data_IF_484470069431
#
_entry.id   IF_484470069431
#
_cell.length_a   1.000
_cell.length_b   1.000
_cell.length_c   1.000
_cell.angle_alpha   90.00
_cell.angle_beta   90.00
_cell.angle_gamma   90.00
#
_symmetry.space_group_name_H-M   'P 1'
#
loop_
_entity.id
_entity.type
_entity.pdbx_description
1 polymer ?
#
# COMPACT_ATOMS: atom_id res chain seq x y z
N UNK A 1 7.11 -2.81 22.87
CA UNK A 1 5.44 -3.65 22.84
C UNK A 1 5.00 -3.17 21.50
N UNK A 2 4.31 -4.49 20.92
CA UNK A 2 4.16 -4.85 19.14
C UNK A 2 3.50 -4.21 18.57
N UNK A 3 3.60 -4.10 17.39
CA UNK A 3 2.66 -3.19 16.08
C UNK A 3 1.60 -4.22 16.29
N UNK A 4 0.41 -4.69 17.05
CA UNK A 4 -0.27 -5.37 17.09
C UNK A 4 -1.32 -4.67 17.43
N UNK A 5 -1.89 -3.42 16.71
CA UNK A 5 -3.01 -2.29 16.33
C UNK A 5 -3.21 -2.02 14.92
N UNK A 6 -1.93 -1.73 14.25
CA UNK A 6 -2.73 -1.72 13.03
C UNK A 6 -2.57 -2.59 11.81
N UNK A 7 -2.11 -3.76 11.66
CA UNK A 7 -1.77 -4.88 10.92
C UNK A 7 -3.38 -5.94 11.30
N UNK A 8 -3.69 -5.37 12.80
CA UNK A 8 -4.88 -6.34 13.04
C UNK A 8 -6.06 -5.41 12.64
N UNK A 9 -6.09 -3.90 12.51
CA UNK A 9 -7.03 -3.42 12.05
C UNK A 9 -7.42 -3.14 10.64
N UNK A 10 -5.87 -3.35 9.47
CA UNK A 10 -6.24 -3.32 8.49
C UNK A 10 -7.03 -4.84 7.97
N UNK A 11 -6.42 -5.37 8.60
CA UNK A 11 -7.30 -7.23 8.21
C UNK A 11 -9.01 -6.37 8.64
N UNK A 12 -9.15 -6.56 9.50
CA UNK A 12 -10.34 -6.23 9.53
C UNK A 12 -11.63 -5.16 9.32
N UNK A 13 -10.96 -4.21 8.65
CA UNK A 13 -12.05 -3.05 7.92
C UNK A 13 -11.43 -2.88 6.73
N UNK A 14 -10.20 -3.12 6.53
CA UNK A 14 -9.66 -2.63 5.10
C UNK A 14 -9.81 -3.69 4.19
N UNK A 15 -9.43 -4.89 4.65
CA UNK A 15 -9.46 -6.14 3.67
C UNK A 15 -11.22 -6.49 3.34
N UNK A 16 -11.58 -6.39 4.46
CA UNK A 16 -13.24 -6.48 4.11
C UNK A 16 -13.78 -5.51 3.43
N UNK A 17 -13.78 -4.22 2.82
CA UNK A 17 -14.28 -3.49 2.11
C UNK A 17 -13.60 -3.64 0.97
N UNK A 18 -12.32 -3.80 0.82
CA UNK A 18 -11.75 -3.75 -0.50
C UNK A 18 -12.43 -5.64 -1.25
N UNK A 19 -12.56 -6.49 -0.03
CA UNK A 19 -13.17 -7.46 -0.63
C UNK A 19 -14.58 -7.36 -1.16
N UNK A 20 -15.69 -6.54 -0.45
CA UNK A 20 -16.98 -5.99 -1.09
C UNK A 20 -16.89 -5.26 -2.41
N UNK A 21 -15.64 -4.95 -2.83
CA UNK A 21 -15.20 -4.16 -3.91
C UNK A 21 -14.61 -4.77 -4.79
N UNK A 22 -14.51 -6.19 -4.99
CA UNK A 22 -13.93 -7.22 -5.61
C UNK A 22 -12.29 -7.48 -5.62
N UNK A 23 -12.18 -6.69 -4.96
CA UNK A 23 -10.36 -6.36 -4.50
C UNK A 23 -10.12 -7.91 -3.58
N UNK A 24 -9.92 -8.96 -4.36
CA UNK A 24 -9.40 -9.83 -3.18
C UNK A 24 -8.04 -9.39 -2.74
N UNK A 25 -7.59 -9.62 -1.61
CA UNK A 25 -5.82 -9.38 -1.28
C UNK A 25 -5.20 -10.75 -0.78
N UNK A 26 -6.04 -11.54 -1.20
CA UNK A 26 -5.27 -12.98 -1.28
C UNK A 26 -4.88 -13.38 -2.79
N UNK A 27 -5.40 -12.48 -3.95
CA UNK A 27 -5.13 -12.61 -5.00
C UNK A 27 -4.10 -11.46 -5.67
N UNK A 28 -2.98 -12.09 -5.53
CA UNK A 28 -1.61 -10.80 -6.02
C UNK A 28 -1.85 -10.40 -7.17
N UNK A 29 -3.09 -10.94 -8.23
CA UNK A 29 -3.22 -10.49 -9.41
C UNK A 29 -3.88 -8.76 -9.67
N UNK A 30 -4.74 -8.88 -8.09
CA UNK A 30 -4.94 -7.64 -7.75
C UNK A 30 -4.52 -6.53 -6.96
N UNK A 31 -4.42 -7.32 -5.71
CA UNK A 31 -3.65 -6.89 -4.56
C UNK A 31 -2.57 -7.11 -4.41
N UNK A 32 -1.42 -6.33 -3.86
CA UNK A 32 -0.50 -6.05 -3.47
C UNK A 32 0.36 -5.82 -2.27
N UNK A 33 0.27 -6.63 -1.36
CA UNK A 33 -0.03 -6.11 -0.03
C UNK A 33 1.98 -5.69 0.15
N UNK A 34 1.74 -4.35 1.55
CA UNK A 34 3.14 -3.83 1.63
C UNK A 34 4.28 -4.23 0.79
N UNK A 35 3.82 -3.53 -0.51
CA UNK A 35 4.73 -3.32 -1.42
C UNK A 35 5.80 -2.30 -1.18
N UNK A 36 7.09 -2.53 -1.51
CA UNK A 36 8.43 -1.93 -1.76
C UNK A 36 8.48 -1.29 -2.87
N UNK A 37 7.95 -0.13 -2.93
CA UNK A 37 8.41 0.88 -4.15
C UNK A 37 9.49 1.06 -4.69
N UNK A 38 10.47 0.85 -3.76
CA UNK A 38 11.89 1.19 -4.48
C UNK A 38 12.58 -0.10 -5.08
N UNK A 39 11.92 -1.33 -4.50
CA UNK A 39 12.82 -2.77 -4.96
C UNK A 39 12.17 -3.44 -5.80
N UNK A 40 10.88 -3.31 -6.09
CA UNK A 40 9.87 -3.34 -6.66
C UNK A 40 10.19 -2.68 -8.28
N UNK A 41 10.25 -3.72 -9.61
CA UNK A 41 10.75 -3.95 -10.92
C UNK A 41 8.76 -3.32 -11.49
N UNK A 42 8.21 -1.84 -11.96
CA UNK A 42 6.55 -1.52 -12.30
C UNK A 42 6.81 -1.97 -13.56
N UNK A 43 7.95 -1.91 -14.03
CA UNK A 43 7.98 -2.21 -15.74
C UNK A 43 7.45 -3.11 -16.18
N UNK A 44 8.03 -4.24 -15.26
CA UNK A 44 7.98 -5.61 -15.57
C UNK A 44 6.78 -6.42 -15.07
N UNK A 45 6.12 -5.57 -14.49
CA UNK A 45 5.18 -6.23 -12.58
C UNK A 45 5.84 -6.91 -12.24
N UNK A 46 6.78 -7.01 -11.67
CA UNK A 46 7.87 -7.42 -10.53
C UNK A 46 7.49 -7.15 -9.07
N UNK A 47 6.13 -6.95 -8.42
CA UNK A 47 6.14 -6.05 -6.81
C UNK A 47 6.92 -7.06 -6.18
N UNK A 48 7.28 -6.42 -5.59
CA UNK A 48 8.09 -7.20 -4.35
C UNK A 48 7.44 -6.86 -2.98
N UNK A 49 7.02 -7.47 -2.07
CA UNK A 49 6.67 -7.31 -0.99
C UNK A 49 8.03 -7.36 0.54
N UNK A 50 7.12 -7.11 1.19
CA UNK A 50 8.11 -6.80 2.63
C UNK A 50 8.95 -7.83 2.58
N UNK A 51 8.83 -9.23 2.60
CA UNK A 51 8.80 -10.46 3.03
C UNK A 51 10.12 -10.99 1.65
N UNK A 52 10.04 -10.51 0.98
CA UNK A 52 10.78 -10.74 -0.50
C UNK A 52 11.85 -9.37 -0.93
N UNK A 53 12.09 -8.36 0.51
CA UNK A 53 13.49 -7.47 0.00
C UNK A 53 13.94 -7.51 1.19
N UNK A 54 14.93 -6.76 1.34
CA UNK A 54 16.03 -6.92 2.60
C UNK A 54 15.66 -6.15 3.41
N UNK A 55 15.09 -6.37 4.76
CA UNK A 55 14.18 -5.99 6.02
C UNK A 55 15.24 -4.60 6.00
N UNK A 56 14.25 -3.50 6.21
CA UNK A 56 14.27 -2.15 6.80
C UNK A 56 13.35 -2.28 8.07
N UNK A 57 13.86 -2.28 8.94
CA UNK A 57 13.11 -1.76 9.94
C UNK A 57 11.96 -0.96 10.36
N UNK A 58 12.17 0.14 9.08
CA UNK A 58 11.34 1.38 9.13
C UNK A 58 9.88 1.23 8.85
N UNK A 59 9.02 1.29 9.43
CA UNK A 59 7.46 1.74 9.02
C UNK A 59 7.42 2.46 8.19
N UNK A 60 8.00 3.27 7.21
CA UNK A 60 7.91 3.91 6.40
C UNK A 60 8.74 3.68 4.83
N UNK A 61 8.62 2.61 4.46
CA UNK A 61 9.06 2.06 3.29
C UNK A 61 8.37 1.16 2.31
N UNK A 62 7.16 0.93 2.72
CA UNK A 62 6.04 0.09 1.94
C UNK A 62 4.49 0.76 1.77
N UNK A 63 3.91 0.50 1.22
CA UNK A 63 2.86 0.82 0.85
C UNK A 63 1.65 -0.28 1.23
N UNK A 64 0.83 0.12 1.88
CA UNK A 64 0.22 -0.92 2.41
C UNK A 64 -0.47 -1.92 1.75
N UNK A 65 -1.52 -1.30 0.57
CA UNK A 65 -1.80 -1.86 -0.30
C UNK A 65 -1.50 -1.36 -1.78
N UNK A 66 -1.30 -2.18 -2.51
CA UNK A 66 -1.19 -1.79 -4.48
C UNK A 66 -2.41 -2.66 -5.31
N UNK A 67 -3.16 -1.33 -5.77
CA UNK A 67 -4.43 -2.22 -6.16
C UNK A 67 -4.07 -2.03 -7.84
N UNK A 68 -3.93 -3.56 -8.61
CA UNK A 68 -3.58 -3.36 -9.78
C UNK A 68 -4.69 -3.59 -11.15
N UNK A 69 -4.85 -3.05 -12.14
CA UNK A 69 -5.89 -3.12 -12.94
C UNK A 69 -6.24 -4.36 -13.50
N UNK A 70 -7.06 -4.57 -14.56
CA UNK A 70 -7.36 -5.69 -15.14
C UNK A 70 -6.26 -6.79 -16.17
N UNK A 71 -4.64 -5.94 -16.14
CA UNK A 71 -3.77 -5.81 -16.74
C UNK A 71 -2.64 -6.55 -15.91
N UNK A 72 -2.79 -6.47 -14.72
CA UNK A 72 -1.79 -6.17 -13.55
C UNK A 72 -0.98 -4.76 -13.80
N UNK A 73 -1.54 -3.68 -13.73
CA UNK A 73 -0.82 -2.38 -14.10
C UNK A 73 -0.94 -1.75 -12.34
N UNK A 74 -0.07 -1.23 -11.79
CA UNK A 74 -0.13 -0.09 -10.57
C UNK A 74 -1.76 0.93 -10.83
N UNK A 75 -2.79 0.45 -10.47
CA UNK A 75 -4.04 1.74 -10.54
C UNK A 75 -3.92 2.65 -9.46
N UNK A 76 -3.82 2.14 -8.21
CA UNK A 76 -3.78 2.82 -6.75
C UNK A 76 -2.96 2.29 -6.08
N UNK A 77 -2.36 3.26 -4.26
CA UNK A 77 -2.25 2.57 -3.48
C UNK A 77 -2.95 3.17 -2.25
N UNK A 78 -2.75 2.18 -1.21
CA UNK A 78 -3.81 2.69 -0.29
C UNK A 78 -2.63 2.84 0.93
N UNK A 79 -3.20 4.13 1.80
CA UNK A 79 -2.37 3.89 2.81
C UNK A 79 -3.20 3.52 4.04
N UNK A 80 -2.73 2.98 5.05
CA UNK A 80 -4.06 2.11 6.14
C UNK A 80 -3.58 3.15 7.49
N UNK A 81 -3.02 4.52 7.98
CA UNK A 81 -3.05 4.44 9.06
C UNK A 81 -4.06 4.73 10.19
N UNK A 82 -3.93 3.79 11.15
CA UNK A 82 -4.78 3.75 12.21
C UNK A 82 -5.19 5.55 12.95
N UNK A 83 -3.83 6.48 13.04
CA UNK A 83 -3.45 7.19 14.28
C UNK A 83 -2.35 7.63 13.56
N UNK A 84 -2.00 8.38 12.19
CA UNK A 84 -1.14 9.53 12.62
C UNK A 84 -0.73 10.58 13.10
N UNK A 85 0.53 10.59 14.31
CA UNK A 85 0.42 11.57 15.18
C UNK A 85 0.49 13.01 14.70
N UNK A 86 0.68 13.06 13.12
CA UNK A 86 0.25 13.75 12.13
C UNK A 86 -0.15 13.31 10.39
N UNK A 87 -1.07 13.78 10.74
CA UNK A 87 -1.62 13.58 9.13
C UNK A 87 -1.12 13.74 7.91
N UNK A 88 0.00 14.65 7.95
CA UNK A 88 0.74 15.10 7.32
C UNK A 88 1.87 14.28 6.77
N UNK A 89 2.23 13.36 7.29
CA UNK A 89 3.48 12.61 7.39
C UNK A 89 3.22 11.30 6.71
N UNK A 90 1.28 10.82 7.03
CA UNK A 90 1.15 9.90 5.93
C UNK A 90 0.56 10.70 4.58
N UNK A 91 0.25 11.97 4.14
CA UNK A 91 0.49 12.14 3.25
C UNK A 91 1.43 12.16 1.96
N UNK A 92 2.89 12.73 3.02
CA UNK A 92 4.11 12.82 2.15
C UNK A 92 4.44 11.23 1.76
N UNK A 93 4.29 10.46 2.47
CA UNK A 93 4.46 9.21 2.54
C UNK A 93 4.00 8.16 1.12
N UNK A 94 2.45 8.34 1.50
CA UNK A 94 1.68 8.28 0.19
C UNK A 94 2.10 8.75 -1.20
N UNK A 95 2.54 10.13 -0.92
CA UNK A 95 3.01 10.70 -2.49
C UNK A 95 4.24 10.81 -2.58
N UNK A 96 5.57 10.03 -1.56
CA UNK A 96 6.81 9.57 -2.11
C UNK A 96 6.26 8.19 -2.94
N UNK A 97 5.49 7.33 -2.53
CA UNK A 97 5.21 5.38 -2.96
C UNK A 97 4.70 6.21 -4.19
N UNK A 98 3.64 7.18 -4.72
CA UNK A 98 3.27 7.45 -5.92
C UNK A 98 4.13 8.01 -6.92
N UNK A 99 5.10 9.23 -6.17
CA UNK A 99 6.38 9.26 -6.90
C UNK A 99 7.33 8.40 -7.11
N UNK A 100 7.84 7.27 -7.16
CA UNK A 100 8.65 6.23 -6.93
C UNK A 100 8.08 5.32 -7.94
N UNK A 101 6.37 5.11 -8.03
CA UNK A 101 6.06 4.17 -8.98
C UNK A 101 6.11 4.80 -10.59
N UNK A 102 5.29 6.53 -10.50
CA UNK A 102 5.40 7.29 -11.42
C UNK A 102 7.11 7.21 -12.43
N UNK A 103 7.76 7.05 -11.50
CA UNK A 103 9.48 7.35 -11.58
C UNK A 103 9.18 6.69 -12.77
N UNK A 104 9.04 5.23 -12.33
CA UNK A 104 9.18 3.66 -13.25
C UNK A 104 8.23 3.88 -14.06
N UNK A 105 6.97 4.37 -14.23
CA UNK A 105 6.54 3.60 -15.02
C UNK A 105 5.80 4.90 -16.04
N UNK A 106 5.90 5.74 -15.47
CA UNK A 106 5.72 7.64 -16.38
C UNK A 106 3.96 7.58 -16.14
N UNK A 107 3.19 7.32 -15.31
CA UNK A 107 2.25 7.22 -15.03
C UNK A 107 1.81 7.52 -13.70
N UNK A 108 0.80 8.47 -13.63
CA UNK A 108 0.13 8.97 -12.27
C UNK A 108 -0.73 7.71 -11.78
N UNK A 109 -0.43 6.91 -10.36
CA UNK A 109 -1.55 6.64 -9.28
C UNK A 109 -2.75 7.04 -8.65
N UNK A 110 -3.57 6.38 -8.44
CA UNK A 110 -4.50 6.92 -7.64
C UNK A 110 -3.96 6.67 -5.87
N UNK A 111 -3.85 8.16 -5.17
CA UNK A 111 -3.96 7.70 -3.58
C UNK A 111 -4.99 7.58 -2.82
N UNK A 112 -5.30 6.37 -2.09
CA UNK A 112 -6.15 6.49 -1.02
C UNK A 112 -5.56 6.36 0.32
N UNK A 113 -6.23 7.53 1.03
CA UNK A 113 -6.14 7.07 2.83
C UNK A 113 -7.29 6.63 3.68
N UNK A 114 -6.69 6.11 4.16
CA UNK A 114 -8.17 5.66 5.17
C UNK A 114 -7.62 6.55 6.87
N UNK A 115 -8.28 7.81 7.29
CA UNK A 115 -8.06 8.33 8.30
C UNK A 115 -9.07 7.75 9.39
N UNK A 116 -9.03 6.76 10.04
CA UNK A 116 -9.92 6.18 11.10
C UNK A 116 -9.74 7.19 12.17
N UNK A 117 -10.38 8.89 12.25
CA UNK A 117 -10.28 9.77 13.31
C UNK A 117 -11.79 9.66 13.15
N UNK A 118 -12.22 9.43 14.82
CA UNK A 118 -13.40 8.74 15.32
C UNK A 118 -14.55 7.47 14.74
N UNK A 119 -14.43 6.88 16.03
CA UNK A 119 -15.99 6.86 16.52
C UNK A 119 -15.96 6.09 18.48
#
# INVERSE_FOLDING_TARGET
MSNLNESQTREQKIDVLLYEQGWNVTDRSKVVLEVDTKQSDFKKQDYKQINETLRNDAESKYADYLLLDGTGKPLAIIEAKRTAKDPRLGQKQAEEYADDIKAQIGKDVFIFRNYSGYS
#
